data_IF_722212697762
#
_entry.id   IF_722212697762
#
_cell.length_a   1.000
_cell.length_b   1.000
_cell.length_c   1.000
_cell.angle_alpha   90.00
_cell.angle_beta   90.00
_cell.angle_gamma   90.00
#
_symmetry.space_group_name_H-M   'P 1'
#
loop_
_entity.id
_entity.type
_entity.pdbx_description
1 polymer ?
#
# COMPACT_ATOMS: atom_id res chain seq x y z
N UNK A 1 6.38 -6.82 -15.51
CA UNK A 1 6.68 -5.26 -15.05
C UNK A 1 5.38 -5.78 -14.01
N UNK A 2 5.84 -4.73 -12.47
CA UNK A 2 4.73 -4.74 -11.63
C UNK A 2 3.08 -4.45 -11.87
N UNK A 3 2.16 -4.92 -11.62
CA UNK A 3 0.77 -4.95 -12.00
C UNK A 3 0.39 -3.53 -10.85
N UNK A 4 0.85 -3.63 -9.52
CA UNK A 4 0.82 -3.07 -8.58
C UNK A 4 0.96 -3.08 -7.17
N UNK A 5 1.69 -2.63 -6.16
CA UNK A 5 2.18 -3.29 -4.60
C UNK A 5 0.85 -2.93 -3.91
N UNK A 6 0.30 -3.66 -3.13
CA UNK A 6 -0.47 -3.82 -2.49
C UNK A 6 0.13 -4.38 -0.75
N UNK A 7 -0.69 -3.02 0.05
CA UNK A 7 -0.19 -3.28 1.77
C UNK A 7 -1.37 -2.72 2.20
N UNK A 8 -1.47 -3.63 3.38
CA UNK A 8 -2.51 -3.41 4.65
C UNK A 8 -2.55 -2.03 5.17
N UNK A 9 -3.96 -0.80 5.10
CA UNK A 9 -3.99 0.50 5.29
C UNK A 9 -3.51 0.73 6.99
N UNK A 10 -2.53 -0.06 7.61
CA UNK A 10 -2.43 0.51 8.72
C UNK A 10 -1.63 1.60 9.02
N UNK A 11 -1.50 2.10 10.65
CA UNK A 11 -0.25 3.26 10.37
C UNK A 11 0.91 2.98 9.88
N UNK A 12 1.77 2.16 10.11
CA UNK A 12 2.55 1.80 9.63
C UNK A 12 2.93 1.44 7.88
N UNK A 13 1.88 0.79 7.42
CA UNK A 13 1.20 -0.05 5.83
C UNK A 13 1.43 1.62 5.22
N UNK A 14 0.66 2.59 5.83
CA UNK A 14 0.40 3.96 4.99
C UNK A 14 2.12 4.49 5.52
N UNK A 15 2.57 4.27 5.71
CA UNK A 15 4.12 5.02 5.74
C UNK A 15 5.17 4.80 5.16
N UNK A 16 5.16 3.43 4.84
CA UNK A 16 5.54 2.53 4.12
C UNK A 16 4.88 3.09 2.65
N UNK A 17 4.03 2.44 2.69
CA UNK A 17 3.41 2.81 1.21
C UNK A 17 3.91 4.55 0.61
N UNK A 18 3.46 5.05 1.13
CA UNK A 18 4.45 6.59 0.81
C UNK A 18 5.09 6.80 0.19
N UNK A 19 6.40 6.14 1.61
CA UNK A 19 7.62 6.12 0.75
C UNK A 19 8.35 5.25 -0.29
N UNK A 20 7.36 4.36 -0.76
CA UNK A 20 7.36 3.74 -1.72
C UNK A 20 7.29 4.14 -3.02
N UNK A 21 6.00 5.04 -2.92
CA UNK A 21 5.46 5.55 -3.93
C UNK A 21 6.05 6.62 -4.18
N UNK A 22 6.58 7.45 -3.31
CA UNK A 22 7.83 8.71 -3.45
C UNK A 22 9.27 8.31 -4.21
N UNK A 23 9.64 6.92 -3.85
CA UNK A 23 11.17 6.97 -4.20
C UNK A 23 10.56 6.40 -5.79
N UNK A 24 9.46 5.46 -5.75
CA UNK A 24 9.55 5.02 -6.84
C UNK A 24 9.00 5.79 -8.06
N UNK A 25 8.53 7.28 -7.95
CA UNK A 25 8.16 8.60 -8.76
C UNK A 25 6.78 8.02 -8.92
N UNK A 26 6.00 7.30 -8.48
CA UNK A 26 4.60 6.72 -8.70
C UNK A 26 3.58 7.43 -7.54
N UNK A 27 2.22 7.45 -8.00
CA UNK A 27 0.88 8.00 -6.91
C UNK A 27 0.37 6.81 -6.24
N UNK A 28 -0.14 6.95 -5.04
CA UNK A 28 -0.47 6.10 -4.26
C UNK A 28 -2.24 6.51 -4.03
N UNK A 29 -2.81 5.42 -3.29
CA UNK A 29 -3.97 5.23 -3.16
C UNK A 29 -3.79 4.91 -1.82
N UNK A 30 -4.79 5.19 -0.79
CA UNK A 30 -5.18 4.82 0.52
C UNK A 30 -6.52 4.34 1.09
N UNK A 31 -6.91 3.43 1.95
CA UNK A 31 -7.92 2.89 2.42
C UNK A 31 -8.84 2.19 1.46
N UNK A 32 -7.82 1.87 0.30
CA UNK A 32 -9.37 1.38 -0.67
C UNK A 32 -9.75 -0.05 0.24
N UNK A 33 -11.46 -0.02 -0.18
CA UNK A 33 -12.37 -1.27 0.12
C UNK A 33 -12.55 -1.69 -0.98
N UNK A 34 -12.23 -1.67 -2.03
CA UNK A 34 -12.47 -2.85 -3.37
C UNK A 34 -11.17 -2.18 -4.10
N UNK A 35 -10.80 -3.49 -5.06
CA UNK A 35 -10.20 -3.32 -6.36
C UNK A 35 -11.03 -3.62 -7.96
N UNK A 36 -10.86 -3.36 -8.65
CA UNK A 36 -11.35 -3.45 -10.17
C UNK A 36 -10.17 -3.67 -10.88
N UNK A 37 -10.15 -4.46 -12.02
CA UNK A 37 -9.49 -4.41 -12.70
C UNK A 37 -9.29 -3.33 -13.69
N UNK A 38 -8.81 -2.68 -14.66
CA UNK A 38 -8.98 -1.63 -15.47
C UNK A 38 -8.04 -1.34 -16.55
N UNK A 39 -8.80 -0.31 -17.37
CA UNK A 39 -7.86 0.00 -18.28
C UNK A 39 -6.48 0.59 -18.18
N UNK A 40 -5.31 -0.19 -18.58
CA UNK A 40 -3.88 0.45 -17.40
C UNK A 40 -3.45 0.83 -16.36
N UNK A 41 -4.35 -0.06 -15.52
CA UNK A 41 -4.04 -0.44 -14.09
C UNK A 41 -5.52 -0.85 -13.18
N UNK A 42 -5.10 -1.02 -11.88
CA UNK A 42 -6.34 -1.32 -11.22
C UNK A 42 -7.04 0.06 -10.74
N UNK A 43 -8.48 0.14 -10.44
CA UNK A 43 -9.47 1.20 -10.18
C UNK A 43 -9.78 0.73 -8.72
N UNK A 44 -9.00 1.95 -8.08
CA UNK A 44 -9.55 1.28 -6.59
C UNK A 44 -11.10 1.96 -5.90
N UNK A 45 -11.75 1.36 -5.34
CA UNK A 45 -12.89 1.92 -4.40
C UNK A 45 -12.58 2.33 -3.27
N UNK A 46 -13.17 4.17 -2.70
CA UNK A 46 -12.83 4.62 -1.58
C UNK A 46 -14.20 4.88 -0.91
N UNK A 47 -14.17 4.47 0.49
CA UNK A 47 -15.23 5.23 1.17
C UNK A 47 -14.36 6.83 1.48
N UNK A 48 -15.32 7.85 1.61
CA UNK A 48 -14.36 9.20 1.79
C UNK A 48 -16.00 10.19 2.67
N UNK A 49 -15.30 11.43 3.33
CA UNK A 49 -16.07 11.69 4.27
C UNK A 49 -16.90 11.42 4.83
N UNK A 50 -16.64 10.54 5.95
CA UNK A 50 -17.35 9.53 6.23
C UNK A 50 -18.32 8.81 5.89
N UNK A 51 -17.64 8.13 5.08
CA UNK A 51 -18.46 6.91 4.43
C UNK A 51 -19.84 7.84 3.67
N UNK A 52 -19.88 9.52 3.51
CA UNK A 52 -21.05 9.40 3.03
C UNK A 52 -20.98 9.40 1.34
N UNK A 53 -19.61 8.86 0.93
CA UNK A 53 -19.61 8.81 -0.94
C UNK A 53 -18.71 7.61 -0.91
N UNK A 54 -18.57 6.96 -2.15
CA UNK A 54 -17.66 6.30 -2.39
C UNK A 54 -17.31 7.02 -3.95
N UNK A 55 -15.76 6.81 -4.13
CA UNK A 55 -15.04 7.03 -5.16
C UNK A 55 -14.58 6.18 -6.02
N UNK A 56 -14.14 6.47 -6.96
CA UNK A 56 -13.43 5.34 -7.93
C UNK A 56 -12.28 6.22 -8.37
N UNK A 57 -10.87 5.93 -8.16
CA UNK A 57 -9.62 6.31 -8.26
C UNK A 57 -8.78 5.31 -8.80
N UNK A 58 -7.88 6.30 -9.67
CA UNK A 58 -6.80 5.25 -10.54
C UNK A 58 -5.54 5.93 -10.56
N UNK A 59 -4.07 5.33 -10.06
CA UNK A 59 -3.17 5.96 -10.70
C UNK A 59 -2.64 6.58 -11.91
N UNK A 60 -2.45 7.77 -12.04
CA UNK A 60 -1.77 7.85 -13.73
C UNK A 60 -0.57 7.79 -13.73
N UNK A 61 0.17 7.55 -12.70
CA UNK A 61 2.14 8.09 -13.01
C UNK A 61 2.37 6.23 -12.38
N UNK A 62 3.86 6.30 -12.87
CA UNK A 62 4.32 4.95 -11.91
C UNK A 62 3.11 3.78 -11.96
N UNK A 63 4.31 2.52 -11.02
CA UNK A 63 3.26 1.43 -10.70
C UNK A 63 2.25 2.13 -9.51
N UNK A 64 1.32 1.40 -9.78
CA UNK A 64 0.23 1.89 -8.41
C UNK A 64 0.71 1.26 -7.01
N UNK A 65 0.62 2.53 -6.02
CA UNK A 65 0.59 1.76 -4.71
C UNK A 65 -0.24 2.09 -3.54
N UNK A 66 -1.17 1.13 -3.42
CA UNK A 66 -2.13 1.08 -2.77
C UNK A 66 -2.50 0.35 -1.61
N UNK A 67 -2.97 1.00 -0.33
CA UNK A 67 -3.52 0.30 1.40
C UNK A 67 -4.59 -0.09 1.10
N UNK A 68 -4.88 -1.36 1.33
CA UNK A 68 -6.12 -1.93 1.44
C UNK A 68 -6.60 -1.66 2.61
N UNK A 69 -8.04 -1.61 3.06
CA UNK A 69 -8.50 -0.69 4.46
C UNK A 69 -8.73 -2.66 4.97
N UNK A 70 -8.14 -2.82 6.45
CA UNK A 70 -8.59 -4.25 6.92
C UNK A 70 -9.85 -4.51 6.90
N UNK A 71 -10.25 -5.63 6.26
CA UNK A 71 -11.72 -6.65 6.65
C UNK A 71 -12.00 -6.23 5.54
N UNK A 72 -11.65 -5.23 4.32
CA UNK A 72 -12.49 -5.24 3.44
C UNK A 72 -12.74 -6.12 2.41
N UNK A 73 -11.64 -7.00 2.32
CA UNK A 73 -12.25 -8.35 1.31
C UNK A 73 -11.95 -9.57 2.40
N UNK A 74 -12.78 -10.38 2.27
CA UNK A 74 -12.70 -11.64 2.95
C UNK A 74 -11.53 -12.49 2.25
N UNK A 75 -10.49 -13.36 2.73
CA UNK A 75 -9.51 -14.25 2.23
C UNK A 75 -10.58 -15.47 1.51
N UNK A 76 -9.73 -16.05 0.91
CA UNK A 76 -10.03 -16.98 -0.02
C UNK A 76 -9.03 -18.19 -0.16
N UNK A 77 -9.30 -19.51 0.27
CA UNK A 77 -7.80 -20.43 0.29
C UNK A 77 -7.83 -20.29 -1.21
N UNK A 78 -6.11 -19.95 -1.64
CA UNK A 78 -5.94 -20.44 -2.80
C UNK A 78 -4.78 -21.37 -3.04
N UNK A 79 -4.86 -22.55 -4.26
CA UNK A 79 -3.62 -23.16 -3.98
C UNK A 79 -2.41 -22.23 -4.68
N UNK A 80 -1.18 -22.01 -3.84
CA UNK A 80 -0.05 -21.59 -4.06
C UNK A 80 1.43 -22.78 -3.64
N UNK A 81 1.92 -22.70 -4.64
CA UNK A 81 3.14 -23.15 -4.77
C UNK A 81 4.14 -21.99 -4.84
N UNK A 82 4.57 -20.78 -3.50
CA UNK A 82 5.69 -19.98 -3.49
C UNK A 82 6.82 -20.53 -4.19
N UNK A 83 7.99 -19.65 -4.55
CA UNK A 83 9.18 -20.08 -4.50
C UNK A 83 9.90 -19.03 -3.08
N UNK A 84 10.77 -19.96 -2.40
CA UNK A 84 11.74 -19.06 -1.50
C UNK A 84 12.74 -18.49 -1.89
N UNK A 85 12.71 -16.96 -1.81
CA UNK A 85 13.94 -16.64 -2.62
C UNK A 85 14.35 -15.64 -0.91
N UNK A 86 15.62 -15.84 -0.70
CA UNK A 86 16.46 -14.98 0.55
C UNK A 86 16.93 -13.95 0.08
N UNK A 87 16.20 -12.48 0.34
CA UNK A 87 17.29 -10.84 0.00
C UNK A 87 17.51 -10.45 1.29
N UNK A 88 19.16 -10.57 1.18
CA UNK A 88 19.82 -9.67 2.37
C UNK A 88 19.72 -8.19 2.05
N UNK A 89 19.12 -7.50 3.34
CA UNK A 89 19.19 -5.92 3.45
C UNK A 89 20.21 -5.97 4.56
N UNK A 90 20.94 -4.63 4.00
CA UNK A 90 21.92 -4.00 4.72
C UNK A 90 21.49 -2.66 5.37
N UNK A 91 21.30 -1.91 6.58
CA UNK A 91 20.59 -1.18 6.96
C UNK A 91 21.64 -0.30 6.66
N UNK A 92 21.82 1.05 5.85
CA UNK A 92 23.02 1.88 5.81
C UNK A 92 22.81 3.44 6.70
N UNK A 93 22.17 3.25 7.99
CA UNK A 93 22.99 3.90 9.34
C UNK A 93 22.25 5.28 9.40
N UNK A 94 21.50 5.70 8.21
CA UNK A 94 21.28 7.31 8.37
C UNK A 94 19.49 7.15 8.84
N UNK A 95 19.97 6.72 10.21
CA UNK A 95 18.43 6.84 11.40
C UNK A 95 18.53 8.12 11.91
N UNK A 96 17.29 8.40 12.36
CA UNK A 96 17.83 9.62 13.40
C UNK A 96 17.96 8.71 14.77
N UNK A 97 18.77 9.54 15.68
CA UNK A 97 19.20 8.93 16.26
C UNK A 97 18.70 10.01 17.62
N UNK A 98 17.28 8.96 18.65
CA UNK A 98 16.95 9.58 19.65
C UNK A 98 17.81 9.94 20.76
N UNK A 99 17.44 11.05 20.54
CA UNK A 99 18.39 11.34 22.41
C UNK A 99 17.99 11.47 23.63
N UNK A 100 16.57 11.69 23.87
CA UNK A 100 15.52 11.71 24.78
C UNK A 100 14.10 11.19 23.92
N UNK A 101 13.44 10.37 25.41
CA UNK A 101 11.82 10.33 24.88
C UNK A 101 11.23 10.19 26.28
N UNK A 102 9.99 11.14 26.10
CA UNK A 102 8.66 11.37 27.19
C UNK A 102 7.92 9.97 27.33
N UNK A 103 7.86 9.29 28.08
CA UNK A 103 6.54 8.61 28.10
C UNK A 103 5.38 8.57 27.94
N UNK A 104 4.60 8.03 27.49
CA UNK A 104 3.12 8.63 27.16
C UNK A 104 2.08 7.85 28.38
#
# INVERSE_FOLDING_TARGET
>A
DVAAVLVTSSGEGKEVAARVALRLGSGIITDAVDLEAGDGGPVATQSVFAASFQVKSKVTKGAPVITVKPNAVAPEAAPAAGAVENVSVEFTGNAAKVVSRTPR
#
